data_IF_051745353928
#
_entry.id   IF_051745353928
#
_cell.length_a   1.000
_cell.length_b   1.000
_cell.length_c   1.000
_cell.angle_alpha   90.00
_cell.angle_beta   90.00
_cell.angle_gamma   90.00
#
_symmetry.space_group_name_H-M   'P 1'
#
loop_
_entity.id
_entity.type
_entity.pdbx_description
1 polymer ?
#
# COMPACT_ATOMS: atom_id res chain seq x y z
N UNK A 1 32.67 0.50 -5.25
CA UNK A 1 31.73 0.36 -4.10
C UNK A 1 30.20 0.61 -4.55
N UNK A 2 29.25 -0.67 -3.94
CA UNK A 2 28.26 -0.77 -4.67
C UNK A 2 27.08 0.15 -3.99
N UNK A 3 26.55 1.39 -4.76
CA UNK A 3 25.52 2.01 -4.18
C UNK A 3 24.61 2.06 -3.35
N UNK A 4 24.24 0.41 -3.17
CA UNK A 4 23.15 -0.28 -2.78
C UNK A 4 23.18 -0.21 -1.25
N UNK A 5 24.28 -0.17 -0.89
CA UNK A 5 25.73 -0.40 0.58
C UNK A 5 24.90 0.82 1.22
N UNK A 6 24.64 1.78 0.72
CA UNK A 6 24.69 3.08 1.30
C UNK A 6 23.02 3.53 2.13
N UNK A 7 22.48 2.25 1.60
CA UNK A 7 20.81 2.75 2.03
C UNK A 7 20.58 1.82 3.56
N UNK A 8 21.67 1.17 3.99
CA UNK A 8 21.40 0.96 5.30
C UNK A 8 21.68 2.11 6.52
N UNK A 9 21.61 3.07 6.17
CA UNK A 9 21.88 4.20 6.43
C UNK A 9 20.52 5.03 6.59
N UNK A 10 19.77 4.60 5.61
CA UNK A 10 18.20 5.53 5.47
C UNK A 10 17.25 4.91 6.67
N UNK A 11 16.75 6.29 7.28
CA UNK A 11 15.20 5.74 8.31
C UNK A 11 13.71 5.30 7.39
N UNK A 12 13.52 3.97 8.08
CA UNK A 12 12.56 3.39 7.33
C UNK A 12 10.98 4.49 6.92
N UNK A 13 10.41 5.13 5.71
CA UNK A 13 9.76 5.86 5.59
C UNK A 13 8.71 5.94 6.48
N UNK A 14 8.34 4.04 6.79
CA UNK A 14 7.09 4.19 7.61
C UNK A 14 7.22 4.73 9.38
N UNK A 15 8.36 3.37 9.53
CA UNK A 15 7.99 3.26 11.38
C UNK A 15 9.61 4.25 11.61
N UNK A 16 10.23 4.98 10.76
CA UNK A 16 11.49 5.67 11.31
C UNK A 16 12.73 4.76 11.90
N UNK A 17 12.73 3.40 12.04
CA UNK A 17 13.71 2.95 12.08
C UNK A 17 14.90 2.54 11.58
N UNK A 18 15.79 2.40 11.39
CA UNK A 18 17.10 1.90 10.75
C UNK A 18 17.01 0.73 9.94
N UNK A 19 17.52 0.71 8.73
CA UNK A 19 16.63 -0.28 7.63
C UNK A 19 18.41 -1.03 7.76
N UNK A 20 18.30 -2.36 7.67
CA UNK A 20 19.29 -3.21 7.18
C UNK A 20 19.54 -2.91 6.11
N UNK A 21 21.66 -3.12 5.52
CA UNK A 21 21.80 -3.18 4.33
C UNK A 21 20.89 -3.94 3.16
N UNK A 22 20.76 -3.39 2.32
CA UNK A 22 19.70 -4.00 1.15
C UNK A 22 20.24 -4.90 0.14
N UNK A 23 20.19 -6.04 -0.18
CA UNK A 23 20.34 -7.40 -0.60
C UNK A 23 20.72 -6.90 -1.77
N UNK A 24 21.81 -7.27 -2.28
CA UNK A 24 22.48 -6.39 -3.96
C UNK A 24 21.34 -7.10 -5.05
N UNK A 25 21.33 -6.23 -5.97
CA UNK A 25 20.11 -6.98 -6.70
C UNK A 25 18.56 -7.27 -6.81
N UNK A 26 18.01 -6.70 -5.37
CA UNK A 26 16.74 -6.68 -4.91
C UNK A 26 16.27 -5.48 -5.22
N UNK A 27 15.15 -5.68 -5.78
CA UNK A 27 13.97 -4.08 -5.66
C UNK A 27 13.44 -3.87 -4.45
N UNK A 28 12.89 -5.29 -3.96
CA UNK A 28 12.15 -5.32 -2.74
C UNK A 28 12.98 -5.86 -1.56
N UNK A 29 12.65 -4.91 -0.67
CA UNK A 29 13.15 -5.33 0.91
C UNK A 29 11.92 -5.38 1.63
N UNK A 30 12.44 -5.76 3.27
CA UNK A 30 11.16 -5.53 4.43
C UNK A 30 12.00 -4.52 5.66
N UNK A 31 11.68 -3.44 6.36
CA UNK A 31 12.07 -3.12 7.73
C UNK A 31 12.02 -4.42 8.37
N UNK A 32 13.35 -4.36 9.22
CA UNK A 32 13.25 -5.26 10.75
C UNK A 32 12.72 -5.24 11.47
N UNK A 33 12.28 -4.03 11.90
CA UNK A 33 10.72 -3.81 12.77
C UNK A 33 9.68 -3.36 12.33
N UNK A 34 9.83 -3.20 11.49
CA UNK A 34 7.82 -3.20 11.10
C UNK A 34 7.45 -3.81 10.24
N UNK A 35 8.25 -4.41 9.90
CA UNK A 35 7.93 -6.05 8.71
C UNK A 35 7.19 -5.79 7.34
N UNK A 36 7.15 -4.43 6.98
CA UNK A 36 6.58 -3.84 5.76
C UNK A 36 7.43 -4.08 4.68
N UNK A 37 6.90 -4.55 3.53
CA UNK A 37 7.71 -4.06 2.11
C UNK A 37 7.86 -2.79 1.49
N UNK A 38 9.09 -2.72 1.55
CA UNK A 38 9.27 -1.55 0.59
C UNK A 38 10.14 -1.46 -0.74
N UNK A 39 9.79 -0.76 -1.38
CA UNK A 39 10.34 -0.74 -2.58
C UNK A 39 11.44 0.34 -2.77
N UNK A 40 12.48 0.18 -4.21
CA UNK A 40 13.38 1.22 -4.28
C UNK A 40 13.05 1.35 -5.75
N UNK A 41 12.77 2.99 -5.90
CA UNK A 41 12.62 3.35 -7.57
C UNK A 41 13.49 3.95 -7.59
N UNK A 42 13.78 4.22 -9.11
CA UNK A 42 14.47 5.59 -9.80
C UNK A 42 13.03 6.48 -9.81
N UNK A 43 13.72 7.87 -9.27
CA UNK A 43 12.70 8.84 -9.62
C UNK A 43 12.69 9.27 -11.34
N UNK A 44 11.56 9.63 -11.63
CA UNK A 44 11.69 9.54 -13.46
C UNK A 44 12.33 10.76 -13.95
N UNK A 45 11.79 12.06 -12.97
CA UNK A 45 12.95 13.37 -13.02
C UNK A 45 13.64 13.49 -12.57
N UNK A 46 14.37 12.60 -11.55
CA UNK A 46 15.47 12.58 -11.32
C UNK A 46 16.34 11.01 -10.86
N UNK A 47 16.85 10.47 -12.30
CA UNK A 47 17.32 9.23 -12.25
C UNK A 47 18.40 8.90 -11.71
N UNK A 48 19.46 10.10 -11.60
CA UNK A 48 20.34 9.90 -10.06
C UNK A 48 19.84 9.14 -8.84
N UNK A 49 18.79 9.68 -8.33
CA UNK A 49 18.02 9.86 -7.01
C UNK A 49 17.24 8.32 -6.69
N UNK A 50 17.71 7.52 -6.46
CA UNK A 50 16.82 6.35 -5.50
C UNK A 50 15.55 6.73 -4.30
N UNK A 51 14.72 6.55 -4.49
CA UNK A 51 13.81 6.55 -3.66
C UNK A 51 13.37 5.46 -2.28
N UNK A 52 13.06 5.69 -1.68
CA UNK A 52 12.13 4.18 -0.96
C UNK A 52 10.86 4.50 -0.54
N UNK A 53 9.89 3.89 -0.96
CA UNK A 53 8.86 4.00 -0.63
C UNK A 53 7.87 2.81 0.12
N UNK A 54 6.88 2.49 0.35
CA UNK A 54 6.74 1.33 1.41
C UNK A 54 5.43 1.00 0.34
N UNK A 55 5.71 -0.60 0.30
CA UNK A 55 4.72 -0.97 -1.24
C UNK A 55 3.39 -0.82 -0.67
N UNK A 56 2.59 -0.65 0.38
CA UNK A 56 1.57 -0.12 0.28
C UNK A 56 0.61 1.06 -0.20
N UNK A 57 1.97 1.92 0.24
CA UNK A 57 1.78 2.95 -0.10
C UNK A 57 1.97 3.13 -2.23
N UNK A 58 2.87 2.56 -2.54
CA UNK A 58 2.16 2.76 -4.07
C UNK A 58 1.03 1.97 -4.81
N UNK A 59 0.55 0.76 -3.89
CA UNK A 59 -0.62 0.09 -4.28
C UNK A 59 -1.65 0.75 -3.87
N UNK A 60 -1.97 1.47 -2.95
CA UNK A 60 -2.80 2.57 -2.68
C UNK A 60 -3.03 3.63 -3.67
N UNK A 61 -1.88 4.39 -4.14
CA UNK A 61 -1.91 5.46 -5.20
C UNK A 61 -2.13 4.60 -6.54
N UNK A 62 -1.43 3.59 -6.53
CA UNK A 62 -2.19 2.91 -7.94
C UNK A 62 -3.56 2.99 -8.02
N UNK A 63 -4.19 2.28 -6.84
CA UNK A 63 -5.79 1.90 -6.75
C UNK A 63 -6.36 2.98 -6.69
N UNK A 64 -6.23 4.04 -6.07
CA UNK A 64 -6.88 5.51 -6.39
C UNK A 64 -6.35 6.06 -7.75
N UNK A 65 -5.19 5.66 -8.70
CA UNK A 65 -5.35 6.16 -9.83
C UNK A 65 -5.91 5.67 -10.64
N UNK A 66 -6.36 4.11 -10.63
CA UNK A 66 -7.08 2.98 -11.74
C UNK A 66 -8.83 3.73 -11.25
N UNK A 67 -9.24 3.70 -9.78
CA UNK A 67 -10.43 4.37 -9.65
C UNK A 67 -11.12 5.44 -10.02
N UNK A 68 -9.89 6.56 -9.86
CA UNK A 68 -9.88 7.56 -10.83
C UNK A 68 -10.20 7.69 -12.82
N UNK A 69 -9.25 6.94 -13.27
CA UNK A 69 -9.53 6.83 -14.77
C UNK A 69 -10.51 5.93 -14.65
N UNK A 70 -11.35 5.13 -13.82
CA UNK A 70 -12.52 4.10 -14.27
C UNK A 70 -13.84 5.40 -14.28
N UNK A 71 -14.10 6.01 -12.99
CA UNK A 71 -15.07 7.30 -13.17
C UNK A 71 -14.74 8.04 -14.45
N UNK A 72 -13.50 8.58 -14.75
CA UNK A 72 -13.43 9.37 -15.81
C UNK A 72 -13.92 8.50 -17.44
N UNK A 73 -13.30 7.22 -17.39
CA UNK A 73 -14.45 6.95 -19.11
C UNK A 73 -15.44 7.06 -18.30
N UNK A 74 -15.77 6.09 -17.69
CA UNK A 74 -17.46 6.06 -17.34
C UNK A 74 -17.91 7.30 -17.42
N UNK A 75 -17.67 8.66 -16.89
CA UNK A 75 -18.37 9.89 -17.45
C UNK A 75 -18.33 9.98 -18.87
N UNK A 76 -17.29 10.15 -19.76
CA UNK A 76 -17.05 10.13 -21.04
C UNK A 76 -18.00 9.29 -22.27
N UNK A 77 -18.10 7.92 -21.51
CA UNK A 77 -18.71 7.50 -22.13
C UNK A 77 -20.00 6.78 -22.09
N UNK A 78 -20.55 7.17 -21.24
CA UNK A 78 -21.69 7.29 -20.49
C UNK A 78 -21.95 6.01 -20.69
N UNK A 79 -21.29 5.11 -20.20
CA UNK A 79 -21.45 3.70 -19.73
C UNK A 79 -22.31 3.52 -18.17
N UNK A 80 -23.49 2.40 -18.54
CA UNK A 80 -24.08 2.06 -17.52
C UNK A 80 -23.52 1.70 -16.22
N UNK A 81 -24.77 1.88 -15.30
CA UNK A 81 -23.94 2.06 -13.49
C UNK A 81 -23.02 0.51 -13.24
N UNK A 82 -23.41 -0.55 -14.67
CA UNK A 82 -22.98 -1.48 -14.17
C UNK A 82 -21.28 -2.08 -14.97
N UNK A 83 -21.17 -1.00 -15.53
CA UNK A 83 -19.70 -1.35 -15.84
C UNK A 83 -18.84 -0.52 -14.84
N UNK A 84 -19.59 0.21 -14.40
CA UNK A 84 -18.57 1.46 -13.11
C UNK A 84 -18.70 0.52 -12.11
N UNK A 85 -19.51 -0.12 -11.64
CA UNK A 85 -19.21 -0.71 -11.00
C UNK A 85 -18.20 -1.72 -10.83
N UNK A 86 -17.92 -2.75 -11.83
CA UNK A 86 -16.66 -3.45 -12.37
C UNK A 86 -15.66 -3.08 -12.11
N UNK A 87 -15.81 -1.50 -13.06
CA UNK A 87 -14.02 -0.92 -12.71
C UNK A 87 -13.63 -0.88 -11.67
N UNK A 88 -14.48 -0.23 -11.04
CA UNK A 88 -14.50 0.46 -9.22
C UNK A 88 -14.00 -0.82 -8.45
N UNK A 89 -14.47 -2.06 -8.72
CA UNK A 89 -14.70 -3.28 -7.82
C UNK A 89 -13.22 -3.30 -8.06
N UNK A 90 -12.41 -3.65 -9.02
CA UNK A 90 -10.96 -3.78 -8.84
C UNK A 90 -9.49 -3.35 -7.96
N UNK A 91 -9.97 -1.96 -8.04
CA UNK A 91 -9.03 -1.04 -7.38
C UNK A 91 -9.52 -0.89 -5.70
N UNK A 92 -10.89 -1.38 -5.56
CA UNK A 92 -11.63 -1.68 -4.34
C UNK A 92 -11.16 -3.06 -3.82
N UNK A 93 -10.58 -3.75 -4.47
CA UNK A 93 -10.30 -5.28 -3.95
C UNK A 93 -8.75 -4.95 -3.33
N UNK A 94 -8.05 -4.50 -4.67
CA UNK A 94 -6.42 -3.96 -3.89
C UNK A 94 -6.22 -3.38 -2.78
N UNK A 95 -7.00 -2.48 -2.44
CA UNK A 95 -7.00 -1.74 -1.24
C UNK A 95 -7.31 -2.24 -0.68
N UNK A 96 -8.56 -3.29 -0.26
CA UNK A 96 -9.29 -4.18 0.64
C UNK A 96 -8.03 -5.15 0.97
N UNK A 97 -7.53 -5.75 0.44
CA UNK A 97 -6.39 -6.47 0.44
C UNK A 97 -5.18 -5.62 0.74
N UNK A 98 -4.92 -4.95 0.57
CA UNK A 98 -3.54 -4.33 1.15
C UNK A 98 -3.39 -3.85 2.46
N UNK A 99 -4.83 -3.37 2.85
CA UNK A 99 -5.21 -3.31 4.40
C UNK A 99 -5.11 -4.32 5.28
N UNK A 100 -6.04 -5.21 4.53
CA UNK A 100 -5.91 -6.69 5.40
C UNK A 100 -4.26 -6.97 5.59
N UNK A 101 -3.30 -6.49 4.56
CA UNK A 101 -2.03 -7.29 5.12
C UNK A 101 -1.30 -6.05 5.24
N UNK A 102 -1.79 -4.87 5.56
CA UNK A 102 -0.99 -4.22 6.21
C UNK A 102 -1.57 -4.04 8.37
N UNK A 103 -2.71 -4.25 8.12
CA UNK A 103 -3.20 -4.39 9.21
C UNK A 103 -2.58 -6.22 10.35
N UNK A 104 -2.89 -6.82 9.70
CA UNK A 104 -1.78 -7.79 10.02
C UNK A 104 -0.59 -7.83 10.61
N UNK A 105 0.14 -7.06 9.54
CA UNK A 105 1.29 -6.40 10.02
C UNK A 105 1.30 -6.14 11.36
N UNK A 106 0.59 -4.95 11.25
CA UNK A 106 0.11 -3.70 11.83
C UNK A 106 0.06 -4.47 14.00
N UNK A 107 -0.95 -5.77 13.92
CA UNK A 107 -1.25 -6.20 14.33
C UNK A 107 0.00 -7.29 15.41
N UNK A 108 0.93 -7.80 13.83
CA UNK A 108 2.04 -9.10 14.55
C UNK A 108 3.22 -8.09 15.21
N UNK A 109 3.37 -6.95 14.53
CA UNK A 109 4.42 -5.83 14.96
C UNK A 109 4.06 -4.82 15.96
N UNK A 110 3.09 -4.93 16.28
CA UNK A 110 2.55 -3.51 17.26
C UNK A 110 3.31 -2.09 16.53
N UNK A 111 3.37 -2.23 15.52
CA UNK A 111 4.07 -0.84 14.60
C UNK A 111 2.83 0.00 13.71
N UNK A 112 1.88 1.20 13.85
CA UNK A 112 1.44 1.71 12.47
C UNK A 112 1.40 2.96 12.94
N UNK A 113 0.98 3.70 12.00
CA UNK A 113 1.47 5.17 11.05
C UNK A 113 0.32 5.94 10.70
N UNK A 114 -0.07 6.30 11.35
CA UNK A 114 -1.49 7.41 11.29
C UNK A 114 -1.24 9.10 11.37
N UNK A 115 -1.70 9.49 10.13
CA UNK A 115 -1.25 11.05 10.13
C UNK A 115 0.46 11.35 10.61
N UNK A 116 1.17 10.84 9.96
CA UNK A 116 2.30 10.82 10.04
C UNK A 116 2.81 10.54 11.44
N UNK A 117 2.24 10.50 12.75
CA UNK A 117 2.64 9.70 13.86
C UNK A 117 2.22 7.97 14.20
N UNK A 118 3.50 7.91 14.37
CA UNK A 118 3.69 6.38 14.47
C UNK A 118 3.12 6.07 16.14
N UNK A 119 2.36 4.72 15.90
CA UNK A 119 1.78 4.50 17.36
C UNK A 119 2.51 3.21 17.39
N UNK A 120 3.00 2.59 18.55
CA UNK A 120 3.45 1.38 19.14
C UNK A 120 2.87 0.56 20.17
N UNK A 121 2.92 -0.72 20.18
CA UNK A 121 2.03 -1.77 21.02
C UNK A 121 0.57 -1.84 21.01
N UNK A 122 -0.28 -1.99 22.08
CA UNK A 122 -1.62 -2.21 22.09
C UNK A 122 -2.36 -1.18 21.04
N UNK A 123 -2.14 0.54 21.45
CA UNK A 123 -2.92 1.46 20.43
C UNK A 123 -2.71 0.84 18.85
N UNK A 124 -1.61 0.48 18.49
CA UNK A 124 -1.24 0.14 17.39
C UNK A 124 -1.80 -1.11 17.28
N UNK A 125 -2.22 -2.03 17.74
CA UNK A 125 -3.02 -3.58 17.50
C UNK A 125 -4.25 -3.07 16.93
N UNK A 126 -4.68 -2.21 17.75
CA UNK A 126 -5.85 -1.61 17.69
C UNK A 126 -6.49 -0.94 16.40
N UNK A 127 -5.75 -0.21 15.82
CA UNK A 127 -5.74 0.85 14.22
C UNK A 127 -5.78 -1.13 13.53
N UNK A 128 -4.88 -1.59 13.56
CA UNK A 128 -4.59 -2.53 12.77
C UNK A 128 -6.07 -3.73 12.80
N UNK A 129 -6.34 -3.97 14.34
CA UNK A 129 -7.67 -4.76 13.57
C UNK A 129 -8.52 -4.20 12.68
N UNK A 130 -8.69 -2.75 13.13
CA UNK A 130 -9.74 -1.70 12.18
C UNK A 130 -9.26 -1.85 10.81
N UNK A 131 -7.90 -1.65 10.41
CA UNK A 131 -7.96 -1.37 9.09
C UNK A 131 -8.30 -2.97 8.49
N UNK A 132 -7.77 -4.07 9.16
CA UNK A 132 -8.44 -5.35 8.58
C UNK A 132 -9.95 -5.54 8.18
N UNK A 133 -10.71 -5.07 9.54
CA UNK A 133 -12.24 -5.19 9.23
C UNK A 133 -12.03 -4.15 7.89
N UNK A 134 -12.06 -2.91 7.95
CA UNK A 134 -12.23 -1.96 6.96
C UNK A 134 -11.52 -2.76 5.41
N UNK A 135 -10.61 -3.35 5.41
CA UNK A 135 -10.06 -3.79 4.51
C UNK A 135 -10.91 -5.29 3.63
N UNK A 136 -11.58 -6.02 4.83
CA UNK A 136 -12.55 -7.20 5.02
C UNK A 136 -13.71 -6.62 3.91
N UNK A 137 -14.07 -5.55 4.50
CA UNK A 137 -15.48 -4.62 3.93
C UNK A 137 -15.03 -4.22 2.98
N UNK A 138 -14.20 -3.44 1.98
CA UNK A 138 -13.48 -3.42 0.85
C UNK A 138 -13.54 -4.50 0.24
N UNK A 139 -12.95 -5.51 0.22
CA UNK A 139 -12.97 -7.09 0.13
C UNK A 139 -14.60 -7.42 -0.70
N UNK A 140 -15.70 -7.30 0.69
CA UNK A 140 -16.91 -8.05 0.30
C UNK A 140 -17.40 -7.13 -0.58
N UNK A 141 -17.54 -6.05 -0.77
CA UNK A 141 -18.28 -4.91 -1.68
C UNK A 141 -17.16 -5.28 -2.71
N UNK A 142 -16.04 -5.35 -2.69
CA UNK A 142 -15.88 -5.47 -4.47
C UNK A 142 -16.51 -6.78 -4.97
N UNK A 143 -16.67 -7.88 -4.01
CA UNK A 143 -17.20 -9.39 -4.67
C UNK A 143 -18.34 -9.21 -5.00
N UNK A 144 -19.09 -8.54 -4.43
CA UNK A 144 -20.39 -8.06 -4.57
C UNK A 144 -20.98 -6.79 -5.80
N UNK A 145 -20.19 -6.43 -5.93
CA UNK A 145 -20.13 -5.69 -7.04
C UNK A 145 -19.78 -6.12 -8.69
N UNK A 146 -18.65 -7.02 -7.98
CA UNK A 146 -18.41 -7.81 -9.11
C UNK A 146 -19.62 -8.97 -9.71
N UNK A 147 -20.16 -9.55 -8.14
CA UNK A 147 -21.54 -10.38 -9.13
C UNK A 147 -22.85 -9.69 -9.32
N UNK A 148 -22.67 -8.30 -9.16
CA UNK A 148 -23.61 -7.96 -9.69
C UNK A 148 -23.75 -7.76 -10.99
N UNK A 149 -22.80 -7.13 -11.62
CA UNK A 149 -22.29 -6.79 -12.51
C UNK A 149 -21.59 -7.68 -13.91
N UNK A 150 -21.30 -9.39 -13.31
CA UNK A 150 -21.59 -10.45 -13.94
C UNK A 150 -22.54 -11.14 -14.42
#
# INVERSE_FOLDING_TARGET
MNMMDRFGLTPCPYCSAGLLPWTPGKRIHHCGRCQRPLAVYRGVLQRRRFRIIPLYAAVHAAAALLALVAIAVSLVTGSGLDHIIAAIAFPLALFGASDIADGYLSMRTGVHKTFGRVWTGAPARAFGAGTIAFGIAGCAIAAIGIAIAA
#
